data_IF_752532693046
#
_entry.id   IF_752532693046
#
_cell.length_a   1.000
_cell.length_b   1.000
_cell.length_c   1.000
_cell.angle_alpha   90.00
_cell.angle_beta   90.00
_cell.angle_gamma   90.00
#
_symmetry.space_group_name_H-M   'P 1'
#
loop_
_entity.id
_entity.type
_entity.pdbx_description
1 polymer ?
#
# COMPACT_ATOMS: atom_id res chain seq x y z
N UNK A 1 7.64 -5.48 -25.11
CA UNK A 1 7.55 -4.19 -24.21
C UNK A 1 6.78 -3.08 -23.89
N UNK A 2 6.79 -2.82 -22.15
CA UNK A 2 5.38 -1.74 -22.64
C UNK A 2 6.44 -0.78 -22.78
N UNK A 3 6.11 0.25 -23.84
CA UNK A 3 6.70 0.99 -24.43
C UNK A 3 6.06 2.71 -23.46
N UNK A 4 4.72 2.57 -22.34
CA UNK A 4 4.36 3.78 -21.63
C UNK A 4 5.46 3.97 -20.48
N UNK A 5 5.49 2.72 -19.36
CA UNK A 5 5.94 2.96 -18.21
C UNK A 5 7.19 2.37 -18.30
N UNK A 6 7.75 1.31 -19.25
CA UNK A 6 9.31 1.22 -19.37
C UNK A 6 9.16 0.39 -18.10
N UNK A 7 8.82 -0.64 -17.23
CA UNK A 7 8.47 -1.16 -16.23
C UNK A 7 9.08 -2.42 -16.53
N UNK A 8 9.64 -3.66 -15.77
CA UNK A 8 10.34 -4.64 -16.17
C UNK A 8 9.54 -5.83 -15.49
N UNK A 9 9.00 -5.91 -15.11
CA UNK A 9 7.25 -6.75 -15.31
C UNK A 9 6.39 -6.92 -16.54
N UNK A 10 6.75 -7.22 -17.19
CA UNK A 10 5.53 -7.48 -18.30
C UNK A 10 5.03 -8.61 -18.83
N UNK A 11 3.79 -9.33 -18.56
CA UNK A 11 3.48 -10.71 -18.97
C UNK A 11 2.83 -10.47 -20.42
N UNK A 12 3.38 -11.31 -21.45
CA UNK A 12 3.07 -11.26 -22.66
C UNK A 12 1.76 -12.26 -22.56
N UNK A 13 0.68 -12.78 -23.02
CA UNK A 13 -0.18 -13.44 -23.15
C UNK A 13 -1.02 -13.40 -24.59
N UNK A 14 -1.11 -14.69 -25.32
CA UNK A 14 -1.41 -14.10 -27.18
C UNK A 14 -0.91 -13.28 -27.90
N UNK A 15 0.25 -12.36 -27.81
CA UNK A 15 0.71 -11.48 -28.38
C UNK A 15 0.28 -9.64 -27.64
N UNK A 16 -0.32 -10.66 -26.79
CA UNK A 16 -0.76 -8.66 -25.58
C UNK A 16 -0.06 -8.61 -24.86
N UNK A 17 0.77 -7.39 -24.72
CA UNK A 17 1.31 -6.97 -23.25
C UNK A 17 0.12 -6.77 -22.00
N UNK A 18 0.47 -7.36 -20.65
CA UNK A 18 -0.32 -7.25 -19.78
C UNK A 18 0.79 -6.44 -18.67
N UNK A 19 0.27 -5.33 -17.91
CA UNK A 19 1.48 -4.35 -17.33
C UNK A 19 1.18 -4.49 -15.87
N UNK A 20 1.72 -3.65 -15.00
CA UNK A 20 1.62 -3.84 -13.82
C UNK A 20 1.87 -5.00 -12.86
N UNK A 21 2.41 -5.26 -11.56
CA UNK A 21 2.80 -6.29 -11.03
C UNK A 21 1.27 -6.83 -10.53
N UNK A 22 0.47 -6.01 -10.02
CA UNK A 22 -0.84 -6.58 -9.46
C UNK A 22 -1.96 -7.03 -10.03
N UNK A 23 -1.76 -6.55 -11.18
CA UNK A 23 -2.64 -6.46 -12.80
C UNK A 23 -2.22 -7.79 -13.20
N UNK A 24 -1.27 -8.31 -13.53
CA UNK A 24 -0.78 -9.52 -13.99
C UNK A 24 -0.87 -10.80 -12.72
N UNK A 25 -0.11 -10.38 -11.79
CA UNK A 25 -1.05 -11.87 -10.77
C UNK A 25 -2.74 -12.08 -10.73
N UNK A 26 -3.51 -10.54 -10.60
CA UNK A 26 -4.77 -10.98 -11.29
C UNK A 26 -5.05 -11.71 -12.27
N UNK A 27 -4.73 -11.44 -13.45
CA UNK A 27 -4.71 -11.99 -14.51
C UNK A 27 -4.30 -13.60 -14.82
N UNK A 28 -2.99 -13.82 -14.17
CA UNK A 28 -2.75 -15.14 -14.24
C UNK A 28 -3.69 -16.01 -13.29
N UNK A 29 -4.27 -15.45 -11.58
CA UNK A 29 -5.31 -15.88 -11.16
C UNK A 29 -6.76 -16.28 -11.85
N UNK A 30 -6.98 -15.51 -12.85
CA UNK A 30 -8.16 -15.46 -13.97
C UNK A 30 -8.36 -16.14 -15.03
N UNK A 31 -7.25 -16.48 -15.47
CA UNK A 31 -6.80 -17.60 -16.44
C UNK A 31 -6.71 -18.88 -16.12
N UNK A 32 -5.79 -18.93 -15.03
CA UNK A 32 -5.24 -20.31 -14.63
C UNK A 32 -5.39 -20.69 -13.45
N UNK A 33 -7.07 -20.39 -12.94
CA UNK A 33 -7.09 -20.40 -11.71
C UNK A 33 -7.79 -22.21 -11.24
N UNK A 34 -7.55 -23.24 -12.28
CA UNK A 34 -7.95 -24.64 -12.28
C UNK A 34 -6.65 -25.26 -11.58
N UNK A 35 -5.59 -25.09 -11.32
CA UNK A 35 -4.41 -25.59 -11.65
C UNK A 35 -4.20 -25.56 -10.55
N UNK A 36 -3.63 -24.26 -9.54
CA UNK A 36 -3.08 -23.31 -8.52
C UNK A 36 -3.76 -21.77 -8.35
N UNK A 37 -5.10 -22.12 -7.64
CA UNK A 37 -5.67 -20.47 -7.67
C UNK A 37 -4.23 -19.54 -6.97
N UNK A 38 -4.05 -18.62 -7.17
CA UNK A 38 -2.82 -17.48 -6.33
C UNK A 38 -3.68 -16.90 -5.55
N UNK A 39 -4.90 -16.24 -5.64
CA UNK A 39 -6.02 -15.50 -4.56
C UNK A 39 -6.90 -16.64 -3.98
N UNK A 40 -7.35 -16.67 -2.76
CA UNK A 40 -8.45 -17.19 -2.61
C UNK A 40 -10.09 -17.57 -3.51
N UNK A 41 -10.34 -18.38 -2.88
CA UNK A 41 -11.39 -18.44 -3.46
C UNK A 41 -13.25 -17.96 -2.79
N UNK A 42 -13.02 -18.12 -1.99
CA UNK A 42 -13.92 -17.13 -1.28
C UNK A 42 -14.33 -15.36 -1.86
N UNK A 43 -14.99 -14.67 -2.19
CA UNK A 43 -14.97 -13.57 -2.38
C UNK A 43 -14.36 -12.46 -1.34
N UNK A 44 -14.94 -12.24 -0.52
CA UNK A 44 -14.52 -11.57 1.15
C UNK A 44 -12.86 -11.84 1.12
N UNK A 45 -12.39 -13.22 0.94
CA UNK A 45 -11.20 -13.52 1.50
C UNK A 45 -9.98 -12.50 0.38
N UNK A 46 -10.58 -12.71 -0.99
CA UNK A 46 -10.28 -12.31 -2.44
C UNK A 46 -9.78 -11.27 -2.33
N UNK A 47 -11.43 -10.23 -1.77
CA UNK A 47 -11.11 -8.59 -2.30
C UNK A 47 -10.25 -8.15 -0.88
N UNK A 48 -10.13 -8.67 0.00
CA UNK A 48 -9.25 -8.64 1.50
C UNK A 48 -7.81 -8.76 1.24
N UNK A 49 -7.65 -9.94 0.40
CA UNK A 49 -5.63 -10.43 -0.24
C UNK A 49 -5.83 -9.18 -0.81
N UNK A 50 -6.84 -8.62 -1.97
CA UNK A 50 -6.06 -7.89 -3.13
C UNK A 50 -6.41 -6.15 -2.61
N UNK A 51 -6.66 -6.30 -1.38
CA UNK A 51 -6.93 -4.85 -0.73
C UNK A 51 -5.55 -4.71 0.01
N UNK A 52 -5.35 -5.63 0.70
CA UNK A 52 -3.82 -5.93 1.60
C UNK A 52 -2.55 -5.61 0.46
N UNK A 53 -2.85 -6.28 -1.00
CA UNK A 53 -1.56 -6.15 -1.91
C UNK A 53 -1.46 -4.79 -2.58
N UNK A 54 -2.40 -4.11 -2.68
CA UNK A 54 -2.79 -2.51 -3.10
C UNK A 54 -2.16 -1.49 -1.88
N UNK A 55 -2.64 -2.00 -0.81
CA UNK A 55 -2.04 -0.92 0.82
C UNK A 55 -0.35 -1.40 0.48
N UNK A 56 0.10 -2.59 0.15
CA UNK A 56 1.45 -2.66 0.32
C UNK A 56 2.21 -1.89 -0.94
N UNK A 57 2.02 -2.00 -1.83
CA UNK A 57 2.23 -1.30 -3.07
C UNK A 57 2.24 -0.38 -2.87
N UNK A 58 1.08 1.10 -2.41
CA UNK A 58 1.05 2.53 -2.64
C UNK A 58 2.10 2.61 -0.86
N UNK A 59 2.18 1.49 -0.15
CA UNK A 59 2.87 1.82 0.93
C UNK A 59 4.31 2.21 0.63
N UNK A 60 4.54 1.21 -0.26
CA UNK A 60 6.69 1.02 -0.30
C UNK A 60 6.49 1.89 -1.58
N UNK A 61 5.49 2.43 -2.77
CA UNK A 61 5.68 3.59 -3.40
C UNK A 61 5.77 4.74 -2.53
N UNK A 62 5.24 5.09 -0.93
CA UNK A 62 5.29 6.66 -0.18
C UNK A 62 6.72 6.62 0.81
N UNK A 63 6.93 5.20 0.70
CA UNK A 63 8.88 4.63 1.33
C UNK A 63 9.20 5.06 0.84
N UNK A 64 9.38 4.67 -0.60
CA UNK A 64 10.78 5.15 -1.53
C UNK A 64 10.65 6.65 -1.58
N UNK A 65 9.58 7.72 -1.65
CA UNK A 65 9.38 8.68 -1.69
C UNK A 65 10.25 9.48 -0.66
N UNK A 66 9.55 8.92 0.66
CA UNK A 66 10.23 9.40 1.53
C UNK A 66 11.65 9.02 1.75
N UNK A 67 12.23 8.14 1.43
CA UNK A 67 13.92 7.60 1.35
C UNK A 67 14.09 8.91 0.45
N UNK A 68 13.73 8.84 -0.51
CA UNK A 68 14.28 10.21 -1.83
C UNK A 68 14.72 11.11 -1.71
N UNK A 69 13.46 11.63 -0.34
CA UNK A 69 13.41 12.96 0.13
C UNK A 69 14.09 13.13 1.19
N UNK A 70 14.85 12.37 1.96
CA UNK A 70 15.51 12.10 3.26
C UNK A 70 14.75 12.65 4.44
N UNK A 71 13.43 12.28 3.62
CA UNK A 71 11.98 12.46 5.49
C UNK A 71 11.91 11.22 6.07
N UNK A 72 12.21 9.84 5.39
CA UNK A 72 11.93 8.44 6.02
C UNK A 72 12.10 8.53 7.52
N UNK A 73 12.86 9.28 8.35
CA UNK A 73 12.81 9.52 10.05
C UNK A 73 11.44 10.00 10.49
N UNK A 74 10.46 10.97 9.78
CA UNK A 74 9.74 11.41 10.57
C UNK A 74 8.76 10.80 9.90
N UNK A 75 8.45 9.21 9.63
CA UNK A 75 7.80 8.70 8.96
C UNK A 75 7.74 7.40 10.45
N UNK A 76 8.91 7.41 10.94
CA UNK A 76 9.11 6.35 12.04
C UNK A 76 8.89 7.20 13.45
N UNK A 77 8.34 8.39 13.57
CA UNK A 77 8.62 9.59 14.65
C UNK A 77 9.71 9.78 15.06
N UNK A 78 10.93 9.39 14.62
CA UNK A 78 12.39 9.82 14.75
C UNK A 78 13.16 11.21 14.98
N UNK A 79 12.81 11.91 15.98
CA UNK A 79 13.47 13.16 15.84
C UNK A 79 15.15 13.61 15.23
N UNK A 80 15.62 13.82 14.58
CA UNK A 80 17.39 14.05 14.72
C UNK A 80 17.66 15.20 15.64
N UNK A 81 18.52 14.84 16.34
CA UNK A 81 19.13 15.53 17.52
C UNK A 81 19.07 17.11 17.19
N UNK A 82 19.69 17.28 15.59
CA UNK A 82 20.53 18.24 15.21
C UNK A 82 18.91 19.99 14.47
N UNK A 83 17.73 18.82 14.48
CA UNK A 83 16.42 19.37 13.63
C UNK A 83 15.57 20.28 14.98
N UNK A 84 15.63 21.66 15.01
CA UNK A 84 14.18 22.07 15.84
C UNK A 84 12.86 21.69 15.82
N UNK A 85 12.26 21.66 16.98
CA UNK A 85 10.86 20.99 17.12
C UNK A 85 9.81 21.52 16.04
N UNK A 86 9.62 23.04 15.34
CA UNK A 86 9.05 23.58 14.32
C UNK A 86 9.28 22.79 12.79
N UNK A 87 10.59 23.00 12.54
CA UNK A 87 11.26 22.41 11.28
C UNK A 87 11.03 20.92 11.34
N UNK A 88 10.61 20.14 12.44
CA UNK A 88 10.49 18.48 12.66
C UNK A 88 8.84 18.84 12.44
N UNK A 89 8.03 19.06 13.51
CA UNK A 89 6.72 19.26 13.11
C UNK A 89 6.01 19.80 11.37
N UNK A 90 6.73 20.48 10.73
CA UNK A 90 6.50 20.65 9.20
C UNK A 90 7.19 19.63 8.53
N UNK A 91 8.20 18.70 8.88
CA UNK A 91 8.30 17.94 8.21
C UNK A 91 7.72 16.74 8.81
N UNK A 92 6.67 16.67 9.68
CA UNK A 92 5.78 15.26 10.09
C UNK A 92 4.54 15.62 9.28
N UNK A 93 4.13 16.72 9.46
CA UNK A 93 3.31 16.88 8.47
C UNK A 93 3.04 16.91 6.78
N UNK A 94 4.68 17.26 6.45
CA UNK A 94 4.40 16.71 4.78
C UNK A 94 4.40 15.28 4.90
N UNK A 95 4.50 14.61 6.12
CA UNK A 95 4.62 13.26 5.84
C UNK A 95 3.55 12.92 5.70
N UNK A 96 2.63 12.87 6.42
CA UNK A 96 1.01 12.46 6.99
C UNK A 96 0.23 13.45 5.75
N UNK A 97 0.34 14.41 5.22
CA UNK A 97 -0.34 14.92 3.69
C UNK A 97 0.28 13.99 2.42
N UNK A 98 1.64 13.55 2.67
CA UNK A 98 1.94 12.25 1.04
C UNK A 98 1.50 11.04 1.93
N UNK A 99 1.36 10.54 2.66
CA UNK A 99 0.42 9.32 3.28
C UNK A 99 -1.01 9.35 2.70
N UNK A 100 -1.77 10.40 3.03
CA UNK A 100 -2.90 10.96 2.91
C UNK A 100 -3.46 10.82 1.57
N UNK A 101 -2.24 11.69 0.16
CA UNK A 101 -2.62 11.59 -0.71
C UNK A 101 -2.42 10.31 -1.75
N UNK A 102 -1.60 9.44 -1.02
CA UNK A 102 -1.91 7.96 -1.84
C UNK A 102 -2.49 7.32 -1.27
N UNK A 103 -3.63 7.32 -0.44
CA UNK A 103 -5.18 6.72 0.14
C UNK A 103 -5.93 6.94 -0.73
N UNK A 104 -6.76 6.04 -1.29
CA UNK A 104 -8.21 6.32 -1.53
C UNK A 104 -8.80 7.14 -0.71
N UNK A 105 -10.24 7.63 -1.41
CA UNK A 105 -10.54 8.82 -0.86
C UNK A 105 -11.08 7.88 0.21
N UNK A 106 -11.98 7.00 0.60
CA UNK A 106 -12.81 6.27 1.28
C UNK A 106 -12.15 5.75 2.56
N UNK A 107 -10.72 5.71 2.26
CA UNK A 107 -9.54 5.30 2.97
C UNK A 107 -9.06 6.48 3.95
N UNK A 108 -8.95 7.39 3.32
CA UNK A 108 -8.44 8.72 3.83
C UNK A 108 -9.30 9.63 4.31
N UNK A 109 -10.60 9.32 4.60
CA UNK A 109 -12.03 10.02 5.83
C UNK A 109 -11.26 9.36 6.56
N UNK A 110 -11.38 7.99 6.93
CA UNK A 110 -10.70 7.85 8.54
C UNK A 110 -9.67 7.68 8.73
N UNK A 111 -8.85 8.96 8.52
CA UNK A 111 -7.59 9.39 9.07
C UNK A 111 -7.20 10.76 9.00
N UNK A 112 -7.72 11.51 8.03
CA UNK A 112 -8.05 12.61 7.35
C UNK A 112 -7.73 14.13 8.91
N UNK A 113 -8.34 13.45 10.22
CA UNK A 113 -8.43 14.59 11.58
C UNK A 113 -6.95 14.11 11.81
N UNK A 114 -5.98 13.04 11.78
CA UNK A 114 -4.81 12.37 11.81
C UNK A 114 -3.81 13.59 11.59
N UNK A 115 -2.79 14.64 12.34
CA UNK A 115 -1.65 14.84 11.86
C UNK A 115 -0.29 14.33 12.04
N UNK A 116 0.06 13.13 12.75
CA UNK A 116 0.90 12.66 12.86
C UNK A 116 1.27 11.08 11.95
N UNK A 117 2.30 11.05 11.53
CA UNK A 117 2.55 10.27 10.22
C UNK A 117 2.60 8.54 10.99
N UNK A 118 3.00 8.67 12.13
CA UNK A 118 3.00 7.40 13.17
C UNK A 118 1.32 7.08 13.60
N UNK A 119 0.48 8.03 13.85
CA UNK A 119 -0.57 7.58 14.28
C UNK A 119 -1.46 7.38 12.99
N UNK A 120 -1.58 8.06 12.03
CA UNK A 120 -2.00 7.53 10.49
C UNK A 120 -1.70 6.10 10.34
N UNK A 121 0.05 5.66 9.63
CA UNK A 121 0.38 4.52 10.00
C UNK A 121 -0.17 3.36 10.81
N UNK A 122 -0.21 3.53 12.18
CA UNK A 122 -0.81 2.34 13.29
C UNK A 122 -2.19 2.60 12.68
N UNK A 123 -3.12 3.24 12.73
CA UNK A 123 -4.88 3.47 12.43
C UNK A 123 -4.94 2.14 11.17
N UNK A 124 -4.18 2.58 9.81
CA UNK A 124 -4.36 1.80 8.48
C UNK A 124 -4.03 0.41 8.72
N UNK A 125 -2.73 -0.11 9.40
CA UNK A 125 -1.91 -1.04 10.05
C UNK A 125 -3.36 -2.04 11.06
N UNK A 126 -3.96 -1.17 11.81
CA UNK A 126 -4.60 -2.18 12.52
C UNK A 126 -6.06 -2.17 11.53
N UNK A 127 -6.37 -1.64 10.82
CA UNK A 127 -7.84 -1.50 10.49
C UNK A 127 -6.99 -2.88 8.94
N UNK A 128 -6.12 -3.34 7.96
CA UNK A 128 -6.56 -3.62 7.17
C UNK A 128 -5.43 -4.32 7.13
N UNK A 129 -4.25 -4.00 7.97
CA UNK A 129 -2.93 -5.50 8.08
C UNK A 129 -3.30 -6.17 9.43
N UNK A 130 -3.93 -5.97 10.26
CA UNK A 130 -4.27 -6.79 11.20
C UNK A 130 -5.40 -8.13 11.10
N UNK A 131 -4.11 -9.16 11.99
CA UNK A 131 -5.34 -10.51 11.98
C UNK A 131 -6.29 -10.50 12.96
N UNK A 132 -6.85 -9.30 13.12
CA UNK A 132 -7.63 -9.92 14.27
C UNK A 132 -8.64 -10.67 14.24
N UNK A 133 -9.55 -11.68 14.96
CA UNK A 133 -9.99 -12.73 15.53
C UNK A 133 -11.90 -12.54 14.46
N UNK A 134 -12.08 -11.48 14.26
CA UNK A 134 -13.20 -11.35 13.45
C UNK A 134 -12.50 -11.60 11.87
N UNK A 135 -11.61 -11.34 10.99
CA UNK A 135 -10.54 -11.87 10.10
C UNK A 135 -10.40 -13.16 10.23
N UNK A 136 -10.12 -13.88 10.98
CA UNK A 136 -10.50 -15.49 11.54
C UNK A 136 -11.22 -16.30 11.45
N UNK A 137 -12.43 -16.02 11.66
CA UNK A 137 -13.60 -16.27 12.04
C UNK A 137 -14.18 -16.77 10.74
N UNK A 138 -13.99 -15.57 9.80
CA UNK A 138 -14.69 -15.82 8.22
C UNK A 138 -13.51 -16.58 7.62
N UNK A 139 -12.14 -17.17 7.94
CA UNK A 139 -10.99 -17.36 7.25
C UNK A 139 -10.77 -19.03 7.69
N UNK A 140 -12.27 -19.96 8.15
CA UNK A 140 -12.22 -21.16 8.25
C UNK A 140 -13.12 -21.67 6.95
#
# INVERSE_FOLDING_TARGET
>A
MNPVHKKILVLIHNGKPICESLIIVQYIDEVWNDKSPLLPTNPYQKDQARFRADYIDKTRRVNDLLVQQGMVKAFYGKQPKRMNDVDWKDMEAKVATRIKLCLADDVMYHVMDEESPTTIWLKLENQYMSKSLTNKLYLK
#
